data_IF_662483986772
#
_entry.id   IF_662483986772
#
_cell.length_a   1.000
_cell.length_b   1.000
_cell.length_c   1.000
_cell.angle_alpha   90.00
_cell.angle_beta   90.00
_cell.angle_gamma   90.00
#
_symmetry.space_group_name_H-M   'P 1'
#
loop_
_entity.id
_entity.type
_entity.pdbx_description
1 polymer ?
#
# COMPACT_ATOMS: atom_id res chain seq x y z
N UNK A 1 2.31 -20.01 -2.12
CA UNK A 1 2.57 -21.01 -1.68
C UNK A 1 3.95 -22.31 -1.91
N UNK A 2 4.06 -22.66 -3.39
CA UNK A 2 4.96 -23.41 -4.07
C UNK A 2 6.18 -23.20 -3.60
N UNK A 3 6.92 -21.92 -3.31
CA UNK A 3 8.08 -21.68 -2.64
C UNK A 3 8.44 -21.51 -1.28
N UNK A 4 7.38 -21.41 -0.22
CA UNK A 4 7.30 -21.05 1.07
C UNK A 4 6.24 -22.22 2.32
N UNK A 5 6.30 -23.51 1.41
CA UNK A 5 5.57 -24.73 2.15
C UNK A 5 5.75 -24.72 3.52
N UNK A 6 6.75 -24.30 4.46
CA UNK A 6 6.95 -24.61 5.66
C UNK A 6 6.00 -23.26 6.50
N UNK A 7 5.40 -22.30 5.71
CA UNK A 7 4.71 -21.42 6.62
C UNK A 7 3.49 -22.35 6.47
N UNK A 8 2.44 -23.03 6.16
CA UNK A 8 1.01 -23.59 6.26
C UNK A 8 1.41 -24.41 7.41
N UNK A 9 0.23 -24.05 8.15
CA UNK A 9 0.06 -23.91 9.73
C UNK A 9 0.15 -23.20 10.94
N UNK A 10 1.39 -22.54 10.09
CA UNK A 10 2.34 -21.88 11.24
C UNK A 10 2.18 -20.46 11.56
N UNK A 11 1.04 -19.60 10.52
CA UNK A 11 0.06 -18.47 10.91
C UNK A 11 1.45 -17.57 10.37
N UNK A 12 1.96 -17.80 9.51
CA UNK A 12 3.11 -16.83 9.05
C UNK A 12 3.70 -16.31 7.50
N UNK A 13 3.20 -15.31 7.13
CA UNK A 13 3.82 -15.29 5.45
C UNK A 13 5.01 -14.19 5.17
N UNK A 14 5.32 -14.26 4.20
CA UNK A 14 6.33 -12.73 3.77
C UNK A 14 6.60 -12.85 2.20
N UNK A 15 6.73 -11.96 2.11
CA UNK A 15 6.49 -10.60 0.56
C UNK A 15 8.17 -10.11 0.44
N UNK A 16 8.56 -10.08 -0.79
CA UNK A 16 9.62 -8.89 -1.31
C UNK A 16 8.93 -8.34 -1.84
N UNK A 17 9.02 -6.89 -1.57
CA UNK A 17 8.31 -5.64 -2.16
C UNK A 17 9.79 -5.04 -2.67
N UNK A 18 9.08 -4.30 -4.26
CA UNK A 18 10.44 -3.60 -4.82
C UNK A 18 9.74 -2.45 -4.77
N UNK A 19 10.50 -1.14 -5.03
CA UNK A 19 10.28 0.24 -4.95
C UNK A 19 11.15 0.43 -5.78
N UNK A 20 10.67 1.46 -7.62
CA UNK A 20 11.57 1.45 -8.23
C UNK A 20 11.66 2.79 -7.86
N UNK A 21 12.95 3.74 -7.98
CA UNK A 21 13.03 5.44 -8.33
C UNK A 21 11.79 5.96 -8.43
N UNK A 22 11.20 6.79 -7.14
CA UNK A 22 9.72 7.63 -6.91
C UNK A 22 9.05 6.50 -7.74
N UNK A 23 8.79 5.24 -7.05
CA UNK A 23 7.76 4.16 -7.12
C UNK A 23 7.10 4.50 -5.47
N UNK A 24 5.31 4.12 -5.82
CA UNK A 24 4.46 3.84 -4.40
C UNK A 24 4.04 2.64 -4.68
N UNK A 25 3.78 1.79 -3.39
CA UNK A 25 3.04 1.01 -3.15
C UNK A 25 1.42 1.30 -2.64
N UNK A 26 0.06 1.37 -3.44
CA UNK A 26 -0.36 1.92 -3.13
C UNK A 26 -1.51 2.06 -2.30
N UNK A 27 -1.97 2.75 -1.59
CA UNK A 27 -2.51 2.57 -0.44
C UNK A 27 -3.45 1.61 0.33
N UNK A 28 -3.34 0.83 1.12
CA UNK A 28 -3.70 -1.04 1.54
C UNK A 28 -3.69 -0.92 2.69
N UNK A 29 -3.97 -1.89 3.01
CA UNK A 29 -4.57 -2.68 4.39
C UNK A 29 -4.58 -4.40 4.19
N UNK A 30 -4.46 -4.85 5.04
CA UNK A 30 -4.16 -6.09 5.29
C UNK A 30 -5.25 -6.31 7.05
N UNK A 31 -6.70 -7.06 6.26
CA UNK A 31 -7.38 -7.13 7.68
C UNK A 31 -7.04 -8.40 8.31
N UNK A 32 -6.19 -9.29 7.78
CA UNK A 32 -6.04 -9.98 8.77
C UNK A 32 -4.85 -10.70 8.92
N UNK A 33 -3.44 -9.23 9.22
CA UNK A 33 -2.46 -9.30 9.35
C UNK A 33 -2.12 -8.13 10.31
N UNK A 34 -0.84 -7.78 10.43
CA UNK A 34 -0.14 -7.20 11.51
C UNK A 34 1.09 -7.25 10.18
N UNK A 35 1.68 -6.04 9.69
CA UNK A 35 3.12 -6.25 8.80
C UNK A 35 4.00 -5.36 10.13
N UNK A 36 5.01 -6.67 9.72
CA UNK A 36 6.32 -6.00 9.74
C UNK A 36 6.99 -5.73 8.35
N UNK A 37 7.03 -4.32 8.21
CA UNK A 37 7.86 -4.22 7.27
C UNK A 37 9.49 -3.84 7.31
N UNK A 38 10.51 -4.47 6.78
CA UNK A 38 12.12 -4.85 6.96
C UNK A 38 13.18 -4.25 5.84
N UNK A 39 13.57 -2.70 5.64
CA UNK A 39 14.22 -2.11 4.40
C UNK A 39 15.49 -3.30 4.33
N UNK A 40 15.53 -3.77 3.22
CA UNK A 40 16.45 -4.47 2.65
C UNK A 40 17.79 -3.64 2.32
N UNK A 41 17.44 -2.87 1.42
CA UNK A 41 18.52 -1.80 0.25
C UNK A 41 17.83 -0.55 0.16
N UNK A 42 17.99 0.35 0.23
CA UNK A 42 17.42 1.96 0.14
C UNK A 42 16.64 2.21 0.98
N UNK A 43 16.10 3.49 0.90
CA UNK A 43 15.92 4.32 1.91
C UNK A 43 14.52 4.51 1.41
N UNK A 44 13.12 4.83 2.10
CA UNK A 44 11.43 5.00 1.76
C UNK A 44 10.97 5.59 2.99
N UNK A 45 9.79 6.02 2.08
CA UNK A 45 8.36 6.71 3.20
C UNK A 45 7.53 5.61 3.97
N UNK A 46 6.90 5.49 4.77
CA UNK A 46 6.11 5.01 5.32
C UNK A 46 5.15 5.79 5.62
N UNK A 47 3.81 5.65 5.57
CA UNK A 47 2.77 5.95 6.46
C UNK A 47 1.51 5.21 6.28
N UNK A 48 0.79 5.38 7.43
CA UNK A 48 -0.24 4.74 7.88
C UNK A 48 -1.08 5.52 8.64
N UNK A 49 -2.89 5.11 8.35
CA UNK A 49 -4.16 5.91 9.32
C UNK A 49 -4.57 4.72 9.91
N UNK A 50 -4.90 4.51 11.32
CA UNK A 50 -4.97 3.56 11.89
C UNK A 50 -6.43 4.00 12.09
N UNK A 51 -7.57 4.95 12.07
CA UNK A 51 -8.60 5.05 12.22
C UNK A 51 -9.14 6.47 12.27
N UNK A 52 -10.66 6.95 11.79
CA UNK A 52 -11.09 7.82 11.73
C UNK A 52 -11.04 9.20 12.74
N UNK A 53 -10.60 10.11 12.96
CA UNK A 53 -10.06 10.80 13.71
C UNK A 53 -8.65 11.04 14.50
N UNK A 54 -8.00 9.72 14.18
CA UNK A 54 -6.69 9.79 14.22
C UNK A 54 -5.50 10.13 13.43
N UNK A 55 -4.82 10.71 13.90
CA UNK A 55 -3.63 11.64 12.79
C UNK A 55 -2.73 10.72 11.94
N UNK A 56 -2.40 11.13 10.83
CA UNK A 56 -1.50 10.20 9.87
C UNK A 56 -0.24 10.36 10.33
N UNK A 57 0.33 9.20 10.39
CA UNK A 57 1.95 8.81 10.67
C UNK A 57 2.77 8.74 9.86
N UNK A 58 3.62 9.50 10.11
CA UNK A 58 4.90 9.62 8.70
C UNK A 58 6.17 8.89 9.42
N UNK A 59 6.97 8.01 8.53
CA UNK A 59 8.01 7.53 8.94
C UNK A 59 9.31 7.26 8.12
N UNK A 60 10.41 7.79 8.00
CA UNK A 60 11.79 7.27 7.10
C UNK A 60 12.37 5.95 7.48
N UNK A 61 11.63 4.93 6.86
CA UNK A 61 12.38 3.54 6.89
C UNK A 61 14.18 3.91 6.45
N UNK A 62 14.94 3.24 6.99
CA UNK A 62 16.40 3.49 6.71
C UNK A 62 16.50 1.84 6.64
N UNK A 63 17.91 1.51 5.33
CA UNK A 63 17.98 0.13 5.38
C UNK A 63 18.38 0.03 6.67
N UNK A 64 18.43 -1.58 6.88
CA UNK A 64 18.37 -1.69 7.92
C UNK A 64 17.60 -1.63 8.86
N UNK A 65 16.80 -1.19 8.67
CA UNK A 65 15.34 -0.19 9.84
C UNK A 65 14.18 -1.24 9.51
N UNK A 66 13.15 -1.17 10.39
CA UNK A 66 12.25 -1.60 10.61
C UNK A 66 10.84 -0.36 10.57
N UNK A 67 9.31 -1.21 9.69
CA UNK A 67 8.15 -0.32 10.08
C UNK A 67 7.27 -1.40 10.55
N UNK A 68 6.76 -0.81 11.60
CA UNK A 68 5.27 -1.92 11.62
C UNK A 68 3.84 -1.27 11.59
N UNK A 69 3.26 -1.76 10.48
CA UNK A 69 1.18 -2.08 10.31
C UNK A 69 0.75 -2.02 11.35
N UNK A 70 -0.54 -1.78 12.26
CA UNK A 70 -1.44 -2.65 12.69
C UNK A 70 -1.97 -3.49 11.55
N UNK A 71 -2.46 -4.45 12.15
CA UNK A 71 -3.59 -5.27 11.32
C UNK A 71 -4.45 -4.28 10.98
N UNK A 72 -5.47 -4.15 9.94
CA UNK A 72 -6.58 -3.31 9.52
C UNK A 72 -5.81 -1.87 9.04
N UNK A 73 -5.16 -1.51 9.62
CA UNK A 73 -4.30 -0.05 9.12
C UNK A 73 -4.12 0.50 7.91
N UNK A 74 -4.51 1.22 7.25
CA UNK A 74 -4.32 1.65 6.12
C UNK A 74 -3.03 2.55 5.79
N UNK A 75 -2.25 1.42 5.14
CA UNK A 75 -1.07 2.08 5.01
C UNK A 75 -0.20 2.33 3.73
N UNK A 76 0.91 2.80 3.18
CA UNK A 76 1.67 3.45 2.21
C UNK A 76 2.94 3.37 2.69
N UNK A 77 3.63 2.44 1.29
CA UNK A 77 5.23 3.01 0.79
C UNK A 77 5.65 3.41 0.15
N UNK A 78 6.23 4.66 -0.07
CA UNK A 78 7.01 5.41 -0.94
C UNK A 78 8.09 5.78 -1.09
N UNK A 79 9.07 5.24 -1.80
CA UNK A 79 10.05 5.39 -2.17
C UNK A 79 10.19 6.96 -2.75
N UNK A 80 10.69 7.83 -1.80
CA UNK A 80 10.96 9.30 -2.74
C UNK A 80 12.38 9.58 -3.40
N UNK A 81 13.45 8.79 -3.77
CA UNK A 81 14.54 8.69 -4.29
C UNK A 81 14.63 8.47 -5.61
N UNK A 82 15.75 8.64 -5.87
CA UNK A 82 15.71 8.56 -7.23
C UNK A 82 16.73 7.34 -7.75
N UNK A 83 16.92 6.69 -6.81
CA UNK A 83 17.70 5.17 -6.88
C UNK A 83 16.18 4.09 -6.32
N UNK A 84 16.43 2.68 -6.74
CA UNK A 84 15.72 2.13 -6.36
C UNK A 84 15.45 1.19 -5.42
N UNK A 85 14.52 1.13 -3.65
CA UNK A 85 14.85 -0.06 -2.46
C UNK A 85 13.84 -1.04 -2.86
N UNK A 86 14.57 -1.89 -2.19
CA UNK A 86 13.96 -3.34 -2.19
C UNK A 86 14.02 -3.48 0.00
N UNK A 87 12.18 -4.24 -0.04
CA UNK A 87 11.99 -4.29 1.56
C UNK A 87 11.28 -5.98 1.51
N UNK A 88 11.40 -6.59 2.76
CA UNK A 88 10.66 -7.25 2.96
C UNK A 88 9.42 -7.38 3.95
N UNK A 89 8.73 -7.88 3.92
CA UNK A 89 7.73 -7.85 4.62
C UNK A 89 6.84 -8.92 5.65
N UNK A 90 6.94 -8.91 6.72
CA UNK A 90 6.51 -10.41 7.74
C UNK A 90 5.24 -10.12 7.82
N UNK A 91 4.61 -11.27 8.04
CA UNK A 91 3.11 -11.03 8.58
C UNK A 91 2.78 -12.11 9.55
N UNK A 92 1.98 -12.27 10.55
CA UNK A 92 1.04 -12.84 11.57
C UNK A 92 0.18 -13.60 11.13
N UNK A 93 0.18 -13.65 10.02
CA UNK A 93 -1.01 -14.65 9.36
C UNK A 93 -0.28 -15.23 8.38
N UNK A 94 -0.90 -16.61 7.84
CA UNK A 94 -0.32 -17.40 6.42
C UNK A 94 -1.44 -17.09 5.41
N UNK A 95 -2.71 -15.75 5.54
CA UNK A 95 -3.26 -15.32 4.61
C UNK A 95 -3.40 -14.27 5.17
N UNK A 96 -2.54 -13.09 4.82
CA UNK A 96 -2.67 -11.66 5.78
C UNK A 96 -3.87 -10.79 4.58
N UNK A 97 -4.73 -11.03 3.57
CA UNK A 97 -5.43 -10.53 2.43
C UNK A 97 -4.64 -9.35 2.22
N UNK A 98 -5.04 -8.85 1.42
CA UNK A 98 -5.04 -7.32 0.72
C UNK A 98 -6.26 -6.50 0.09
N UNK A 99 -5.94 -5.71 0.70
CA UNK A 99 -7.09 -4.61 0.25
C UNK A 99 -6.88 -3.40 -0.08
N UNK A 100 -6.71 -3.24 -1.42
CA UNK A 100 -6.04 -1.56 -1.73
C UNK A 100 -7.38 -0.72 -2.17
N UNK A 101 -7.01 0.47 -1.52
CA UNK A 101 -8.01 1.38 -0.78
C UNK A 101 -8.58 1.80 -1.82
N UNK A 102 -8.07 2.40 -3.19
CA UNK A 102 -8.84 3.09 -4.12
C UNK A 102 -9.47 2.17 -4.89
N UNK A 103 -9.27 0.58 -5.41
CA UNK A 103 -9.53 -0.59 -5.94
C UNK A 103 -10.74 -1.03 -5.09
N UNK A 104 -11.03 -0.84 -4.16
CA UNK A 104 -11.83 -1.46 -3.23
C UNK A 104 -12.91 -0.63 -3.51
N UNK A 105 -12.76 0.65 -3.59
CA UNK A 105 -13.83 1.57 -3.42
C UNK A 105 -14.81 1.99 -4.09
N UNK A 106 -14.01 1.86 -5.39
CA UNK A 106 -14.15 2.77 -6.75
C UNK A 106 -14.44 1.72 -8.02
N UNK A 107 -13.59 0.48 -7.54
CA UNK A 107 -13.84 -1.04 -8.38
C UNK A 107 -14.60 -2.26 -7.99
N UNK A 108 -15.04 -1.78 -6.66
CA UNK A 108 -15.28 -3.01 -5.77
C UNK A 108 -16.86 -2.84 -5.44
N UNK A 109 -17.45 -1.57 -5.28
CA UNK A 109 -18.73 -0.92 -4.81
C UNK A 109 -19.48 -0.86 -6.01
N UNK A 110 -20.65 -0.86 -5.50
CA UNK A 110 -21.83 -0.38 -6.69
C UNK A 110 -21.52 1.23 -6.78
N UNK A 111 -21.54 1.66 -8.18
CA UNK A 111 -21.75 3.14 -8.08
C UNK A 111 -22.18 4.03 -7.31
N UNK A 112 -23.86 3.86 -7.51
CA UNK A 112 -24.66 4.16 -6.70
C UNK A 112 -24.28 4.42 -4.88
N UNK A 113 -23.67 3.74 -4.82
CA UNK A 113 -23.10 3.52 -3.74
C UNK A 113 -21.92 4.06 -3.27
N UNK A 114 -20.93 4.18 -4.37
CA UNK A 114 -20.18 5.06 -4.11
C UNK A 114 -20.49 6.57 -4.33
N UNK A 115 -21.79 6.77 -4.89
CA UNK A 115 -21.99 8.23 -5.67
C UNK A 115 -22.79 9.02 -4.25
N UNK A 116 -23.39 7.90 -3.45
CA UNK A 116 -23.85 8.94 -2.31
C UNK A 116 -23.24 9.15 -1.12
N UNK A 117 -21.86 7.92 -1.45
CA UNK A 117 -20.76 8.31 -0.27
C UNK A 117 -19.55 9.59 -0.72
N UNK A 118 -19.91 10.01 -1.12
CA UNK A 118 -19.17 10.83 -2.28
C UNK A 118 -20.03 12.26 -2.53
N UNK A 119 -21.06 12.45 -1.44
CA UNK A 119 -22.27 14.07 -1.22
C UNK A 119 -23.10 13.65 -2.91
N UNK A 120 -23.88 12.39 -2.91
CA UNK A 120 -24.52 12.25 -3.93
C UNK A 120 -24.00 12.43 -5.57
N UNK A 121 -22.54 11.97 -5.52
CA UNK A 121 -21.79 12.42 -7.07
C UNK A 121 -22.55 11.51 -8.28
N UNK A 122 -23.12 11.84 -9.35
CA UNK A 122 -23.63 11.52 -10.51
C UNK A 122 -22.67 9.97 -10.90
N UNK A 123 -23.56 8.88 -10.87
CA UNK A 123 -23.18 7.62 -11.64
C UNK A 123 -21.73 7.77 -12.80
N UNK A 124 -21.98 8.57 -13.64
CA UNK A 124 -20.74 8.51 -14.29
C UNK A 124 -19.63 9.15 -14.49
N UNK A 125 -19.96 10.27 -13.00
CA UNK A 125 -18.69 10.97 -12.39
C UNK A 125 -18.04 9.88 -12.03
N UNK A 126 -18.43 8.48 -11.16
CA UNK A 126 -17.86 7.56 -10.83
C UNK A 126 -17.31 7.02 -11.48
N UNK A 127 -17.63 6.26 -12.48
CA UNK A 127 -17.36 5.69 -13.72
C UNK A 127 -15.92 6.32 -14.58
N UNK A 128 -15.88 7.67 -14.36
CA UNK A 128 -14.33 8.34 -14.86
C UNK A 128 -13.81 8.15 -14.26
N UNK A 129 -13.91 8.18 -12.75
CA UNK A 129 -13.13 8.23 -11.75
C UNK A 129 -12.83 6.69 -11.51
N UNK A 130 -13.44 5.66 -11.73
CA UNK A 130 -13.09 4.54 -11.66
C UNK A 130 -11.86 3.84 -12.86
N UNK A 131 -12.28 4.71 -13.97
CA UNK A 131 -11.42 4.37 -15.20
C UNK A 131 -9.76 5.07 -15.14
N UNK A 132 -9.73 6.28 -13.80
CA UNK A 132 -8.72 6.31 -13.92
C UNK A 132 -7.77 6.02 -12.45
N UNK A 133 -8.06 4.92 -11.80
CA UNK A 133 -7.75 4.09 -10.51
C UNK A 133 -6.57 3.60 -11.35
N UNK A 134 -5.78 3.69 -10.45
CA UNK A 134 -4.52 2.78 -10.88
C UNK A 134 -4.42 1.67 -10.36
N UNK A 135 -4.39 0.74 -11.62
CA UNK A 135 -4.39 -0.72 -11.11
C UNK A 135 -3.19 -1.53 -10.79
N UNK A 136 -1.73 -0.84 -10.75
CA UNK A 136 -0.26 -1.48 -10.83
C UNK A 136 0.36 -0.55 -10.31
N UNK A 137 1.14 -0.59 -9.35
CA UNK A 137 2.56 0.24 -8.87
C UNK A 137 2.33 1.67 -9.26
N UNK A 138 1.94 2.34 -9.37
CA UNK A 138 2.05 3.57 -9.72
C UNK A 138 3.74 4.22 -9.79
N UNK A 139 3.28 4.99 -11.04
CA UNK A 139 5.17 6.03 -11.79
C UNK A 139 4.20 7.03 -10.27
N UNK A 140 5.15 6.86 -8.99
CA UNK A 140 4.73 7.35 -7.67
C UNK A 140 4.89 9.43 -8.17
N UNK A 141 5.24 10.17 -7.26
CA UNK A 141 4.77 11.62 -6.94
C UNK A 141 5.84 12.21 -7.93
N UNK A 142 4.62 12.88 -8.69
CA UNK A 142 5.16 13.96 -9.95
C UNK A 142 6.15 14.68 -9.41
N UNK A 143 6.37 15.25 -8.68
CA UNK A 143 7.66 16.31 -7.92
C UNK A 143 8.48 15.21 -8.37
N UNK A 144 8.70 14.09 -7.50
CA UNK A 144 10.00 13.26 -7.43
C UNK A 144 10.52 12.63 -8.76
N UNK A 145 9.72 12.69 -9.47
CA UNK A 145 10.09 12.27 -11.20
C UNK A 145 10.70 13.46 -11.93
N UNK A 146 10.06 14.62 -11.83
CA UNK A 146 10.74 15.87 -11.95
C UNK A 146 12.53 16.00 -11.73
N UNK A 147 12.19 15.69 -10.43
CA UNK A 147 13.62 15.55 -9.52
C UNK A 147 14.44 14.77 -9.90
N UNK A 148 13.87 13.43 -10.56
CA UNK A 148 14.81 12.97 -10.58
C UNK A 148 15.07 12.16 -12.09
N UNK A 149 14.64 12.70 -13.07
CA UNK A 149 14.94 12.94 -14.55
C UNK A 149 13.86 12.25 -14.90
N UNK A 150 12.90 11.30 -14.34
CA UNK A 150 11.76 10.21 -14.62
C UNK A 150 10.24 11.20 -15.24
#
# INVERSE_FOLDING_TARGET
ASNFSGAIGNGVALTIGYLNACGINLPLTYPRATEINFSVDGDFEVGFLQENGVGFVMNTVRRGTTALFPQGAVHVEQNLNCVPATFVVAFNNEDPGVLTIANAFFDGLPENVVGASLGDLNITIVDDIRMSVARNPPVGIAECRKRCGL
#
